data_IF_575175709407
#
_entry.id   IF_575175709407
#
_cell.length_a   1.000
_cell.length_b   1.000
_cell.length_c   1.000
_cell.angle_alpha   90.00
_cell.angle_beta   90.00
_cell.angle_gamma   90.00
#
_symmetry.space_group_name_H-M   'P 1'
#
loop_
_entity.id
_entity.type
_entity.pdbx_description
1 polymer ?
#
# COMPACT_ATOMS: atom_id res chain seq x y z
N UNK A 1 -6.81 18.40 -3.56
CA UNK A 1 -6.40 17.40 -2.90
C UNK A 1 -7.10 16.32 -3.52
N UNK A 2 -5.94 15.67 -3.90
CA UNK A 2 -5.99 14.29 -4.17
C UNK A 2 -6.00 13.32 -3.32
N UNK A 3 -7.29 12.29 -3.43
CA UNK A 3 -6.49 10.81 -2.74
C UNK A 3 -6.24 9.59 -3.68
N UNK A 4 -5.23 8.92 -3.15
CA UNK A 4 -4.39 7.71 -3.69
C UNK A 4 -4.54 6.80 -2.86
N UNK A 5 -4.24 5.67 -2.80
CA UNK A 5 -3.67 4.35 -2.64
C UNK A 5 -2.48 3.73 -3.44
N UNK A 6 -1.40 3.52 -2.66
CA UNK A 6 -0.79 2.92 -2.78
C UNK A 6 -0.50 1.20 -2.45
N UNK A 7 0.16 0.62 -2.76
CA UNK A 7 0.86 -1.35 -2.29
C UNK A 7 1.76 -1.14 -2.30
N UNK A 8 2.63 -1.84 -1.36
CA UNK A 8 3.73 -2.19 -1.06
C UNK A 8 3.58 -3.97 -0.50
N UNK A 9 4.63 -4.94 -0.88
CA UNK A 9 5.15 -6.09 -0.55
C UNK A 9 4.96 -6.08 0.69
N UNK A 10 5.18 -7.09 1.40
CA UNK A 10 5.51 -7.37 3.05
C UNK A 10 6.66 -7.50 3.12
N UNK A 11 7.60 -6.13 3.26
CA UNK A 11 9.04 -6.09 2.76
C UNK A 11 9.35 -4.47 3.93
N UNK A 12 9.43 -4.70 4.98
CA UNK A 12 9.29 -3.57 6.03
C UNK A 12 10.64 -2.71 5.36
N UNK A 13 11.64 -3.21 5.18
CA UNK A 13 12.69 -1.90 4.24
C UNK A 13 11.97 -1.09 2.93
N UNK A 14 11.55 -1.78 2.25
CA UNK A 14 11.14 -1.39 1.33
C UNK A 14 9.84 -0.14 1.50
N UNK A 15 8.92 -0.96 2.50
CA UNK A 15 7.68 0.30 3.62
C UNK A 15 8.53 1.33 3.85
N UNK A 16 9.74 1.43 4.43
CA UNK A 16 9.69 1.96 5.22
C UNK A 16 10.48 3.43 4.34
N UNK A 17 11.18 3.08 3.04
CA UNK A 17 11.69 3.41 1.95
C UNK A 17 10.42 4.60 1.52
N UNK A 18 9.60 3.98 0.68
CA UNK A 18 8.38 4.25 0.07
C UNK A 18 7.67 5.22 0.99
N UNK A 19 7.61 5.32 2.40
CA UNK A 19 7.18 6.18 3.29
C UNK A 19 7.91 7.51 3.03
N UNK A 20 9.36 7.28 3.12
CA UNK A 20 9.93 8.54 3.28
C UNK A 20 9.78 8.79 1.92
N UNK A 21 9.94 8.69 0.63
CA UNK A 21 9.83 9.29 -0.64
C UNK A 21 8.68 10.02 -0.86
N UNK A 22 7.56 8.97 -0.38
CA UNK A 22 6.44 10.50 -0.17
C UNK A 22 6.40 11.13 1.01
N UNK A 23 6.54 11.61 2.02
CA UNK A 23 7.29 12.54 2.75
C UNK A 23 7.61 13.66 1.86
N UNK A 24 9.18 13.10 1.65
CA UNK A 24 10.09 14.01 0.58
C UNK A 24 8.74 14.57 -0.41
N UNK A 25 8.26 14.18 -1.08
CA UNK A 25 7.47 14.38 -2.04
C UNK A 25 5.78 15.49 -1.75
N UNK A 26 6.00 15.66 -0.40
CA UNK A 26 4.97 16.46 0.48
C UNK A 26 3.51 15.42 0.42
N UNK A 27 3.66 14.69 0.26
CA UNK A 27 2.11 13.29 0.86
C UNK A 27 1.78 13.29 2.05
N UNK A 28 0.43 13.36 2.36
CA UNK A 28 0.04 13.18 3.92
C UNK A 28 0.07 11.43 3.98
N UNK A 29 0.67 10.68 4.54
CA UNK A 29 0.28 9.48 4.92
C UNK A 29 -1.25 9.52 5.63
N UNK A 30 -2.55 9.27 5.62
CA UNK A 30 -3.55 8.46 6.14
C UNK A 30 -3.69 7.23 6.75
N UNK A 31 -3.07 6.66 6.57
CA UNK A 31 -3.53 5.08 7.10
C UNK A 31 -1.88 4.27 6.01
N UNK A 32 -1.93 3.01 6.88
CA UNK A 32 -1.02 2.28 6.63
C UNK A 32 -1.86 0.88 7.56
N UNK A 33 -2.38 -0.19 6.53
CA UNK A 33 -2.76 -1.00 6.54
C UNK A 33 -1.99 -2.58 6.39
N UNK A 34 -1.52 -3.33 7.28
CA UNK A 34 -0.89 -4.46 6.33
C UNK A 34 -2.19 -5.42 6.58
N UNK A 35 -1.93 -6.26 5.33
CA UNK A 35 -2.94 -7.41 4.75
C UNK A 35 -2.15 -9.06 5.07
N UNK A 36 -2.78 -10.17 6.08
CA UNK A 36 -2.22 -11.45 5.70
C UNK A 36 -2.60 -11.81 3.76
N UNK A 37 -1.31 -13.05 4.12
CA UNK A 37 -1.81 -13.79 2.80
C UNK A 37 -3.50 -14.46 2.81
N UNK A 38 -3.99 -14.52 2.17
CA UNK A 38 -5.21 -14.90 1.80
C UNK A 38 -5.63 -15.61 0.05
N UNK A 39 -6.67 -16.52 0.44
CA UNK A 39 -6.72 -17.19 -0.92
C UNK A 39 -7.88 -16.10 -1.44
N UNK A 40 -8.10 -15.25 -2.58
CA UNK A 40 -9.11 -14.98 -3.24
C UNK A 40 -9.96 -15.31 -4.22
N UNK A 41 -11.10 -15.39 -4.41
CA UNK A 41 -11.83 -15.96 -5.62
C UNK A 41 -11.81 -14.82 -6.63
N UNK A 42 -11.66 -14.96 -7.72
CA UNK A 42 -11.29 -14.07 -8.80
C UNK A 42 -12.64 -15.10 -9.73
N UNK A 43 -12.38 -13.91 -11.14
CA UNK A 43 -13.10 -14.55 -12.39
C UNK A 43 -12.69 -16.01 -12.78
N UNK A 44 -11.20 -15.97 -13.01
CA UNK A 44 -10.43 -16.73 -13.50
C UNK A 44 -9.96 -17.94 -12.43
N UNK A 45 -10.45 -18.07 -11.27
CA UNK A 45 -10.56 -18.64 -10.02
C UNK A 45 -10.19 -18.27 -9.01
N UNK A 46 -9.39 -19.25 -8.13
CA UNK A 46 -8.87 -18.97 -6.96
C UNK A 46 -7.62 -18.77 -6.87
N UNK A 47 -6.71 -17.52 -6.67
CA UNK A 47 -5.58 -16.53 -6.18
C UNK A 47 -5.16 -16.49 -4.57
N UNK A 48 -4.24 -17.13 -4.72
CA UNK A 48 -2.90 -17.08 -3.30
C UNK A 48 -3.06 -15.67 -3.59
N UNK A 49 -3.39 -14.34 -2.78
CA UNK A 49 -2.84 -13.29 -2.68
C UNK A 49 -1.81 -13.04 -1.67
N UNK A 50 -0.63 -12.61 -2.18
CA UNK A 50 0.31 -12.48 -1.22
C UNK A 50 0.52 -11.42 0.05
N UNK A 51 0.68 -11.60 1.37
CA UNK A 51 0.67 -10.56 2.36
C UNK A 51 1.60 -8.91 2.04
N UNK A 52 1.04 -7.98 2.37
CA UNK A 52 1.49 -6.83 1.89
C UNK A 52 0.80 -5.63 2.68
N UNK A 53 1.05 -4.44 2.39
CA UNK A 53 0.52 -3.29 2.84
C UNK A 53 0.06 -2.35 1.83
N UNK A 54 -1.16 -1.56 2.33
CA UNK A 54 -1.79 -1.14 1.69
C UNK A 54 -1.90 0.73 1.85
N UNK A 55 -1.40 1.19 1.62
CA UNK A 55 -1.04 3.02 1.73
C UNK A 55 -1.80 3.52 1.51
N UNK A 56 -3.04 4.36 2.17
CA UNK A 56 -3.92 5.91 2.08
C UNK A 56 -3.11 6.72 2.14
N UNK A 57 -3.27 7.74 1.10
CA UNK A 57 -2.33 8.89 1.37
C UNK A 57 -3.29 10.00 0.52
N UNK A 58 -2.74 11.19 0.60
CA UNK A 58 -3.27 12.84 0.38
C UNK A 58 -1.85 13.10 -0.21
N UNK A 59 -2.08 13.40 -1.59
CA UNK A 59 -1.02 14.38 -2.36
C UNK A 59 -1.34 15.46 -2.49
N UNK A 60 0.28 16.39 -2.17
CA UNK A 60 -0.12 18.17 -1.94
C UNK A 60 -0.49 18.62 -2.89
N UNK A 61 -1.49 19.46 -3.39
CA UNK A 61 -2.45 20.39 -4.55
C UNK A 61 -1.51 20.98 -5.20
#
# INVERSE_FOLDING_TARGET
>A
MSYAVATCPDDVERLKTLLHSLGEEGSRIINVIWQPERDIRTEDGEFRQPSGYVIVLEYPS
#
